data_IF_126837125331
#
_entry.id   IF_126837125331
#
_cell.length_a   1.000
_cell.length_b   1.000
_cell.length_c   1.000
_cell.angle_alpha   90.00
_cell.angle_beta   90.00
_cell.angle_gamma   90.00
#
_symmetry.space_group_name_H-M   'P 1'
#
loop_
_entity.id
_entity.type
_entity.pdbx_description
1 polymer ?
#
# COMPACT_ATOMS: atom_id res chain seq x y z
N UNK A 1 16.79 -2.53 -7.39
CA UNK A 1 15.45 -3.11 -7.27
C UNK A 1 15.71 -2.46 -8.47
N UNK A 2 15.04 -3.78 -9.57
CA UNK A 2 15.04 -3.20 -11.27
C UNK A 2 13.25 -2.38 -11.06
N UNK A 3 12.43 -1.28 -11.76
CA UNK A 3 11.88 -0.98 -12.21
C UNK A 3 11.11 -1.12 -13.56
N UNK A 4 9.99 -2.79 -12.84
CA UNK A 4 9.34 -3.49 -14.59
C UNK A 4 8.72 -2.30 -14.72
N UNK A 5 8.44 -1.74 -15.41
CA UNK A 5 7.47 -0.81 -16.67
C UNK A 5 6.66 -2.17 -17.51
N UNK A 6 5.50 -1.74 -17.00
CA UNK A 6 4.76 -2.77 -17.71
C UNK A 6 3.88 -2.12 -19.10
N UNK A 7 4.59 -1.84 -20.45
CA UNK A 7 4.21 -1.37 -21.18
C UNK A 7 3.25 -2.77 -22.47
N UNK A 8 2.01 -2.27 -21.57
CA UNK A 8 0.41 -3.07 -22.30
C UNK A 8 -0.23 -1.99 -21.84
N UNK A 9 0.06 -0.96 -23.39
CA UNK A 9 -1.78 -0.66 -24.25
C UNK A 9 -1.13 0.84 -24.54
N UNK A 10 -0.08 0.76 -25.60
CA UNK A 10 -0.01 1.83 -26.86
C UNK A 10 -0.45 0.73 -27.86
N UNK A 11 -1.96 0.77 -28.00
CA UNK A 11 -3.10 0.28 -29.28
C UNK A 11 -2.11 1.28 -30.32
N UNK A 12 -1.59 0.36 -31.05
CA UNK A 12 -1.18 1.06 -32.87
C UNK A 12 -2.52 1.77 -33.30
N UNK A 13 -2.24 2.29 -33.56
CA UNK A 13 -3.57 3.37 -34.40
C UNK A 13 -3.34 3.39 -36.07
N UNK A 14 -2.46 1.97 -36.42
CA UNK A 14 -2.33 2.30 -37.66
C UNK A 14 -3.90 2.31 -38.83
N UNK A 15 -4.25 3.03 -38.75
CA UNK A 15 -5.52 3.38 -39.58
C UNK A 15 -5.42 4.52 -40.24
N UNK A 16 -5.22 5.85 -39.72
CA UNK A 16 -4.90 6.99 -40.58
C UNK A 16 -4.10 7.00 -41.61
N UNK A 17 -3.51 6.70 -42.23
CA UNK A 17 -2.40 6.55 -43.21
C UNK A 17 -2.70 6.59 -44.39
N UNK A 18 -3.90 5.68 -44.71
CA UNK A 18 -4.50 5.20 -45.95
C UNK A 18 -5.84 6.29 -46.78
N UNK A 19 -5.86 6.79 -45.87
CA UNK A 19 -6.79 8.05 -46.41
C UNK A 19 -6.68 9.53 -47.06
N UNK A 20 -4.97 9.62 -46.94
CA UNK A 20 -4.64 11.00 -47.41
C UNK A 20 -4.46 10.85 -48.82
N UNK A 21 -4.01 9.89 -49.72
CA UNK A 21 -3.85 9.69 -50.55
C UNK A 21 -5.25 10.02 -51.69
N UNK A 22 -6.21 10.55 -51.39
CA UNK A 22 -6.97 11.02 -52.65
C UNK A 22 -6.82 12.50 -52.68
N UNK A 23 -6.58 13.31 -51.51
CA UNK A 23 -7.35 14.95 -51.67
C UNK A 23 -5.85 15.79 -52.07
N UNK A 24 -4.48 14.89 -52.65
CA UNK A 24 -3.60 15.78 -53.39
C UNK A 24 -3.76 16.45 -54.78
N UNK A 25 -5.26 16.11 -55.43
CA UNK A 25 -5.76 17.01 -56.84
C UNK A 25 -5.62 18.00 -56.98
N UNK A 26 -6.17 19.13 -55.89
CA UNK A 26 -6.45 20.43 -55.96
C UNK A 26 -5.99 21.62 -54.81
N UNK A 27 -4.81 21.26 -54.21
CA UNK A 27 -4.59 22.23 -53.79
C UNK A 27 -2.87 23.21 -53.78
N UNK A 28 -3.61 23.35 -54.84
CA UNK A 28 -2.49 24.57 -55.64
C UNK A 28 -2.87 26.37 -54.60
N UNK A 29 -1.41 26.22 -53.99
CA UNK A 29 -0.98 27.81 -53.45
C UNK A 29 -1.81 28.00 -51.99
N UNK A 30 -2.29 27.45 -51.58
CA UNK A 30 -2.88 27.92 -49.74
C UNK A 30 -2.43 26.93 -48.82
N UNK A 31 -2.26 25.81 -49.00
CA UNK A 31 -2.26 25.02 -47.38
C UNK A 31 -1.02 24.97 -46.72
N UNK A 32 0.12 25.21 -47.34
CA UNK A 32 1.54 24.93 -46.64
C UNK A 32 1.58 26.17 -45.04
N UNK A 33 0.65 27.06 -45.32
CA UNK A 33 0.50 28.18 -44.09
C UNK A 33 -0.37 27.27 -42.63
N UNK A 34 -1.74 26.26 -43.55
CA UNK A 34 -2.36 26.05 -42.82
C UNK A 34 -1.99 24.77 -41.67
N UNK A 35 -1.02 23.94 -42.67
CA UNK A 35 -0.71 23.08 -41.63
C UNK A 35 0.58 23.58 -40.58
N UNK A 36 1.62 24.29 -40.74
CA UNK A 36 2.86 25.44 -40.08
C UNK A 36 1.66 25.97 -38.79
N UNK A 37 0.43 26.59 -38.97
CA UNK A 37 0.01 27.72 -37.89
C UNK A 37 -0.64 26.09 -37.06
N UNK A 38 -1.11 24.65 -37.59
CA UNK A 38 -1.43 23.78 -36.59
C UNK A 38 -0.10 23.47 -35.72
N UNK A 39 1.39 23.43 -36.19
CA UNK A 39 1.94 22.63 -35.80
C UNK A 39 2.46 23.29 -34.29
N UNK A 40 1.95 24.87 -34.84
CA UNK A 40 3.15 26.23 -33.80
C UNK A 40 2.27 26.05 -32.20
N UNK A 41 1.08 25.73 -32.65
CA UNK A 41 -0.15 25.42 -30.59
C UNK A 41 0.73 23.66 -30.03
N UNK A 42 1.58 22.91 -30.55
CA UNK A 42 2.70 22.12 -29.48
C UNK A 42 3.64 22.57 -29.27
N UNK A 43 3.86 23.49 -29.67
CA UNK A 43 5.61 24.47 -29.28
C UNK A 43 5.13 25.91 -27.85
N UNK A 44 3.87 26.01 -28.50
CA UNK A 44 3.55 27.11 -27.37
C UNK A 44 2.59 26.48 -26.09
N UNK A 45 2.99 25.80 -25.44
CA UNK A 45 2.77 25.12 -24.44
C UNK A 45 3.48 25.33 -23.07
N UNK A 46 2.82 26.80 -22.59
CA UNK A 46 3.74 27.31 -21.52
C UNK A 46 3.83 26.64 -20.55
N UNK A 47 4.89 26.78 -19.88
CA UNK A 47 5.34 25.92 -18.47
C UNK A 47 4.64 25.59 -17.57
N UNK A 48 3.90 24.61 -17.49
CA UNK A 48 3.02 24.77 -16.54
C UNK A 48 3.17 24.91 -14.94
N UNK A 49 3.28 26.38 -14.51
CA UNK A 49 3.31 26.48 -12.76
C UNK A 49 3.81 24.66 -12.02
N UNK A 50 4.76 24.37 -11.80
CA UNK A 50 5.20 23.45 -11.03
C UNK A 50 4.67 23.78 -9.12
N UNK A 51 3.48 23.28 -9.33
CA UNK A 51 2.92 23.27 -7.70
C UNK A 51 3.69 22.02 -7.48
N UNK A 52 4.79 22.62 -6.56
CA UNK A 52 5.23 21.97 -5.49
C UNK A 52 4.29 21.46 -4.14
N UNK A 53 3.73 20.04 -4.05
CA UNK A 53 3.41 19.29 -3.19
C UNK A 53 3.92 18.85 -1.73
N UNK A 54 3.87 19.50 -0.68
CA UNK A 54 4.46 19.07 0.45
C UNK A 54 3.35 17.68 0.89
N UNK A 55 4.48 16.50 0.52
CA UNK A 55 3.93 15.24 1.00
C UNK A 55 4.48 14.66 2.42
N UNK A 56 3.53 14.26 3.00
CA UNK A 56 3.82 14.02 4.19
C UNK A 56 4.02 12.23 4.20
N UNK A 57 5.27 12.13 4.36
CA UNK A 57 5.37 11.06 4.56
C UNK A 57 4.91 9.82 6.38
N UNK A 58 4.51 8.93 6.07
CA UNK A 58 4.25 8.59 7.43
C UNK A 58 5.93 7.94 7.78
N UNK A 59 6.29 8.09 8.78
CA UNK A 59 7.32 7.84 9.73
C UNK A 59 6.72 6.44 10.61
N UNK A 60 7.39 5.73 10.66
CA UNK A 60 6.90 4.55 11.84
C UNK A 60 7.43 5.01 13.05
N UNK A 61 6.87 5.27 14.11
CA UNK A 61 6.89 5.85 14.96
C UNK A 61 6.83 4.50 16.16
N UNK A 62 8.50 4.14 16.68
CA UNK A 62 7.86 2.83 18.01
C UNK A 62 7.03 2.86 18.70
N UNK A 63 6.24 1.99 18.60
CA UNK A 63 5.29 2.16 20.38
C UNK A 63 6.31 1.45 21.33
N UNK A 64 5.90 2.41 22.91
CA UNK A 64 5.94 2.42 23.77
C UNK A 64 5.36 1.64 24.63
N UNK A 65 4.75 0.28 24.46
CA UNK A 65 3.96 -0.41 25.33
C UNK A 65 5.32 -1.13 26.69
N UNK A 66 4.28 -0.73 27.64
CA UNK A 66 5.06 -1.91 28.65
C UNK A 66 4.91 -3.22 28.60
N UNK A 67 6.35 -3.81 29.26
CA UNK A 67 6.53 -5.02 29.30
C UNK A 67 5.54 -6.08 30.04
N UNK A 68 4.61 -6.63 29.51
CA UNK A 68 3.74 -7.63 30.44
C UNK A 68 4.51 -8.89 30.96
N UNK A 69 4.52 -8.86 32.13
CA UNK A 69 5.84 -9.81 32.69
C UNK A 69 4.95 -11.31 32.46
N UNK A 70 5.28 -12.61 32.46
CA UNK A 70 4.68 -14.14 32.59
C UNK A 70 4.31 -13.83 33.55
N UNK A 71 3.23 -14.66 34.65
CA UNK A 71 3.20 -15.05 35.97
C UNK A 71 3.54 -16.06 36.05
N UNK A 72 3.57 -16.44 37.37
CA UNK A 72 3.74 -17.82 38.03
C UNK A 72 2.67 -18.30 37.84
N UNK A 73 2.62 -19.57 37.04
CA UNK A 73 1.67 -20.59 36.41
C UNK A 73 1.05 -21.56 37.51
N UNK A 74 -0.05 -21.72 38.13
CA UNK A 74 -0.40 -22.40 38.95
C UNK A 74 -0.05 -23.72 38.91
N UNK A 75 -0.10 -24.26 37.66
CA UNK A 75 0.30 -25.64 37.22
C UNK A 75 1.80 -25.94 37.07
N UNK A 76 2.67 -25.20 37.57
CA UNK A 76 4.26 -25.24 37.47
C UNK A 76 4.32 -26.00 38.42
N UNK A 77 4.11 -26.41 39.34
CA UNK A 77 4.54 -27.06 40.59
C UNK A 77 3.82 -28.84 40.45
N UNK A 78 3.22 -28.61 39.37
CA UNK A 78 2.31 -30.65 39.22
C UNK A 78 3.31 -31.18 39.08
N UNK A 79 2.56 -32.49 39.72
CA UNK A 79 3.59 -34.01 39.96
C UNK A 79 2.30 -35.06 39.03
N UNK A 80 3.13 -36.00 38.73
CA UNK A 80 2.12 -36.92 38.04
C UNK A 80 1.76 -38.02 39.02
N UNK A 81 2.17 -38.12 40.24
CA UNK A 81 1.78 -38.74 41.08
C UNK A 81 -0.07 -37.86 42.53
N UNK A 82 0.38 -36.62 41.55
CA UNK A 82 -0.65 -35.22 42.29
C UNK A 82 -2.34 -36.39 41.93
N UNK A 83 -2.79 -36.31 42.98
CA UNK A 83 -4.40 -36.16 43.14
C UNK A 83 -4.95 -35.61 42.02
N UNK A 84 -6.59 -36.40 41.13
CA UNK A 84 -7.06 -35.65 39.91
C UNK A 84 -7.85 -34.06 40.70
N UNK A 85 -7.83 -34.37 42.04
CA UNK A 85 -8.61 -32.93 42.14
C UNK A 85 -7.62 -31.85 42.77
N UNK A 86 -6.14 -32.39 43.18
CA UNK A 86 -5.57 -31.27 42.76
C UNK A 86 -5.06 -30.60 41.16
N UNK A 87 -5.10 -31.53 40.61
CA UNK A 87 -4.77 -31.36 39.10
C UNK A 87 -5.84 -30.48 38.47
N UNK A 88 -6.91 -30.65 38.65
CA UNK A 88 -8.08 -30.28 37.92
C UNK A 88 -8.05 -28.82 38.64
N UNK A 89 -8.19 -28.58 40.38
CA UNK A 89 -8.11 -27.05 40.53
C UNK A 89 -6.82 -26.21 40.30
N UNK A 90 -5.61 -26.80 40.03
CA UNK A 90 -4.59 -26.20 39.62
C UNK A 90 -4.87 -25.39 38.17
N UNK A 91 -5.37 -26.38 36.88
CA UNK A 91 -5.66 -26.41 35.93
C UNK A 91 -6.72 -25.15 35.55
N UNK A 92 -7.78 -24.81 36.45
CA UNK A 92 -8.85 -24.32 36.31
C UNK A 92 -8.31 -22.91 36.97
N UNK A 93 -7.39 -22.75 37.70
CA UNK A 93 -6.48 -21.64 38.20
C UNK A 93 -5.65 -21.11 37.07
N UNK A 94 -4.89 -22.25 36.25
CA UNK A 94 -4.33 -21.75 34.73
C UNK A 94 -5.38 -21.29 33.78
N UNK A 95 -6.16 -22.28 33.36
CA UNK A 95 -7.53 -21.30 32.98
C UNK A 95 -7.50 -19.80 33.40
N UNK A 96 -7.91 -19.59 33.78
CA UNK A 96 -8.12 -18.12 34.53
C UNK A 96 -6.99 -17.46 34.41
N UNK A 97 -5.84 -17.93 34.56
CA UNK A 97 -4.40 -16.86 34.59
C UNK A 97 -4.18 -16.64 33.22
N UNK A 98 -4.31 -17.30 32.09
CA UNK A 98 -4.75 -17.19 30.66
C UNK A 98 -5.49 -15.98 30.10
N UNK A 99 -6.44 -16.29 30.28
CA UNK A 99 -7.32 -15.07 30.11
C UNK A 99 -7.49 -13.59 30.49
N UNK A 100 -6.60 -13.88 31.63
CA UNK A 100 -6.06 -12.74 32.98
C UNK A 100 -5.08 -11.75 31.93
N UNK A 101 -4.12 -13.10 31.19
CA UNK A 101 -2.57 -12.56 30.71
C UNK A 101 -3.27 -12.43 28.71
N UNK A 102 -3.92 -12.84 28.51
CA UNK A 102 -4.20 -12.69 27.50
C UNK A 102 -4.79 -11.09 27.12
N UNK A 103 -5.74 -10.75 27.85
CA UNK A 103 -5.98 -9.46 28.17
C UNK A 103 -5.60 -8.49 28.41
N UNK A 104 -3.90 -8.44 29.10
CA UNK A 104 -3.20 -7.83 29.29
C UNK A 104 -2.26 -7.82 28.30
N UNK A 105 -2.08 -8.49 27.68
CA UNK A 105 -1.10 -8.76 25.91
C UNK A 105 -1.89 -7.63 24.99
N UNK A 106 -3.77 -8.01 24.95
CA UNK A 106 -4.20 -7.40 23.95
C UNK A 106 -4.62 -5.95 24.44
N UNK A 107 -4.21 -5.22 25.88
CA UNK A 107 -3.86 -4.12 26.10
C UNK A 107 -2.92 -3.15 25.84
N UNK A 108 -2.08 -3.98 26.17
CA UNK A 108 -0.42 -3.37 25.61
C UNK A 108 -0.11 -3.43 24.31
N UNK A 109 -0.87 -4.24 22.74
CA UNK A 109 -1.06 -4.09 21.82
C UNK A 109 -1.80 -2.97 21.28
N UNK A 110 -2.90 -2.84 22.07
CA UNK A 110 -4.07 -1.59 21.82
C UNK A 110 -3.38 -0.21 21.98
N UNK A 111 -2.50 0.18 22.98
CA UNK A 111 -1.49 0.77 23.19
C UNK A 111 -0.76 1.41 22.37
N UNK A 112 -0.49 0.62 21.52
CA UNK A 112 0.34 0.81 20.27
C UNK A 112 -0.69 1.21 18.71
N UNK A 113 -1.79 1.03 18.80
CA UNK A 113 -2.55 1.32 17.61
C UNK A 113 -2.93 2.80 17.20
#
# INVERSE_FOLDING_TARGET
MTLVVNSKNCRSGEGLFQAAARVTRGLSCGSGLVVVLALSGCAGRAEQEKHYVRVEVPVQVPCRAPEVAVPSWAAAGLRKTDSLEVKVRALLAVRRQRIGYEKELEAAIAACR
#
